data_IF_375416449598
#
_entry.id   IF_375416449598
#
_cell.length_a   1.000
_cell.length_b   1.000
_cell.length_c   1.000
_cell.angle_alpha   90.00
_cell.angle_beta   90.00
_cell.angle_gamma   90.00
#
_symmetry.space_group_name_H-M   'P 1'
#
loop_
_entity.id
_entity.type
_entity.pdbx_description
1 polymer ?
#
# COMPACT_ATOMS: atom_id res chain seq x y z
N UNK A 1 12.84 -5.56 4.69
CA UNK A 1 12.68 -6.00 3.06
C UNK A 1 11.90 -7.51 3.43
N UNK A 2 11.34 -8.21 4.46
CA UNK A 2 10.72 -9.27 3.96
C UNK A 2 9.58 -9.40 3.83
N UNK A 3 8.76 -8.14 4.56
CA UNK A 3 7.75 -7.34 4.36
C UNK A 3 6.71 -7.55 2.72
N UNK A 4 7.76 -7.07 1.90
CA UNK A 4 6.94 -6.74 1.09
C UNK A 4 6.77 -8.03 0.09
N UNK A 5 7.19 -9.25 0.69
CA UNK A 5 6.91 -10.20 -0.18
C UNK A 5 5.50 -11.02 0.45
N UNK A 6 4.90 -10.63 1.61
CA UNK A 6 3.71 -10.96 2.70
C UNK A 6 2.72 -10.14 1.33
N UNK A 7 2.50 -8.82 1.26
CA UNK A 7 1.61 -8.22 0.63
C UNK A 7 1.43 -7.94 -0.67
N UNK A 8 2.32 -8.59 -1.27
CA UNK A 8 2.00 -8.31 -2.84
C UNK A 8 0.48 -9.44 -3.29
N UNK A 9 0.48 -10.61 -2.31
CA UNK A 9 -0.40 -11.55 -2.61
C UNK A 9 -2.34 -10.64 -2.58
N UNK A 10 -1.85 -9.66 -1.66
CA UNK A 10 -3.30 -9.02 -1.40
C UNK A 10 -3.83 -7.82 -2.55
N UNK A 11 -2.78 -7.78 -3.32
CA UNK A 11 -2.99 -6.82 -4.67
C UNK A 11 -3.88 -7.31 -5.44
N UNK A 12 -4.53 -8.73 -5.43
CA UNK A 12 -5.44 -8.96 -6.47
C UNK A 12 -6.97 -8.81 -6.03
N UNK A 13 -6.89 -7.37 -7.19
CA UNK A 13 -8.12 -7.06 -7.71
C UNK A 13 -9.56 -8.20 -7.94
N UNK A 14 -10.56 -7.74 -7.93
CA UNK A 14 -11.50 -9.33 -8.94
C UNK A 14 -11.07 -9.66 -9.92
N UNK A 15 -10.45 -10.43 -10.94
CA UNK A 15 -9.81 -10.93 -12.09
C UNK A 15 -10.43 -10.95 -12.97
N UNK A 16 -11.86 -10.63 -13.10
CA UNK A 16 -12.44 -10.72 -14.19
C UNK A 16 -13.91 -9.01 -13.97
N UNK A 17 -13.18 -7.94 -14.89
CA UNK A 17 -14.56 -7.64 -15.29
C UNK A 17 -15.80 -7.59 -15.67
N UNK A 18 -17.05 -7.14 -15.02
CA UNK A 18 -18.43 -7.18 -15.10
C UNK A 18 -18.57 -7.39 -16.31
N UNK A 19 -19.75 -8.56 -16.67
CA UNK A 19 -20.32 -9.26 -17.68
C UNK A 19 -20.74 -8.85 -18.55
N UNK A 20 -20.19 -8.73 -20.48
CA UNK A 20 -20.56 -7.65 -20.97
C UNK A 20 -21.96 -7.54 -21.39
N UNK A 21 -22.52 -6.37 -21.22
CA UNK A 21 -23.76 -5.94 -21.61
C UNK A 21 -23.58 -5.51 -22.94
N UNK A 22 -24.00 -5.65 -24.30
CA UNK A 22 -23.55 -4.89 -25.61
C UNK A 22 -24.01 -3.83 -25.95
N UNK A 23 -24.53 -2.35 -24.70
CA UNK A 23 -25.01 -1.04 -24.93
C UNK A 23 -24.12 -0.46 -23.83
N UNK A 24 -23.23 -1.11 -23.02
CA UNK A 24 -22.26 -0.13 -21.91
C UNK A 24 -21.17 -0.76 -22.12
N UNK A 25 -20.41 0.55 -23.02
CA UNK A 25 -19.10 0.33 -23.26
C UNK A 25 -18.12 1.63 -22.08
N UNK A 26 -18.89 2.66 -21.64
CA UNK A 26 -18.48 3.20 -20.59
C UNK A 26 -18.50 2.74 -19.24
N UNK A 27 -18.65 1.97 -18.61
CA UNK A 27 -19.12 1.45 -17.59
C UNK A 27 -17.91 0.46 -17.50
N UNK A 28 -17.42 -0.40 -18.40
CA UNK A 28 -16.16 -0.80 -18.83
C UNK A 28 -14.62 -0.07 -18.60
N UNK A 29 -14.88 1.26 -19.33
CA UNK A 29 -13.70 1.99 -19.26
C UNK A 29 -13.70 2.63 -17.99
N UNK A 30 -14.63 3.07 -17.45
CA UNK A 30 -14.96 3.76 -15.86
C UNK A 30 -13.87 2.32 -14.78
N UNK A 31 -14.63 1.29 -15.17
CA UNK A 31 -14.01 0.40 -14.43
C UNK A 31 -13.01 0.33 -14.58
N UNK A 32 -12.21 0.36 -15.21
CA UNK A 32 -10.70 -0.05 -15.84
C UNK A 32 -9.87 0.78 -15.47
N UNK A 33 -10.92 2.30 -15.33
CA UNK A 33 -9.88 3.42 -14.72
C UNK A 33 -9.79 3.57 -13.46
N UNK A 34 -10.70 3.36 -12.88
CA UNK A 34 -10.97 3.04 -11.22
C UNK A 34 -9.63 1.91 -11.06
N UNK A 35 -10.04 0.80 -11.37
CA UNK A 35 -8.98 -0.05 -10.93
C UNK A 35 -7.30 0.37 -11.27
N UNK A 36 -7.14 1.09 -12.24
CA UNK A 36 -5.94 1.47 -12.50
C UNK A 36 -5.48 2.60 -11.55
N UNK A 37 -6.59 3.67 -11.34
CA UNK A 37 -5.94 4.35 -10.41
C UNK A 37 -5.92 3.49 -9.03
N UNK A 38 -6.43 2.80 -8.55
CA UNK A 38 -6.28 1.91 -7.39
C UNK A 38 -5.04 1.65 -7.31
N UNK A 39 -4.86 0.68 -8.28
CA UNK A 39 -3.31 0.15 -8.52
C UNK A 39 -2.16 1.00 -8.26
N UNK A 40 -2.44 2.01 -9.16
CA UNK A 40 -1.48 3.16 -8.83
C UNK A 40 -1.33 3.54 -7.54
N UNK A 41 -2.37 4.35 -6.26
CA UNK A 41 -2.60 4.89 -5.39
C UNK A 41 -2.19 3.95 -4.16
N UNK A 42 -2.34 2.53 -4.35
CA UNK A 42 -1.71 1.81 -3.82
C UNK A 42 -0.15 1.80 -3.89
N UNK A 43 0.35 1.31 -5.05
CA UNK A 43 1.34 0.78 -5.38
C UNK A 43 2.63 2.29 -5.09
N UNK A 44 1.84 3.76 -5.18
CA UNK A 44 2.55 5.15 -4.33
C UNK A 44 2.54 4.81 -3.11
N UNK A 45 1.65 4.49 -2.28
CA UNK A 45 1.54 4.60 -0.82
C UNK A 45 2.15 3.54 -0.47
N UNK A 46 2.35 2.41 -0.69
CA UNK A 46 3.34 1.35 -0.29
C UNK A 46 4.88 1.69 -0.54
N UNK A 47 5.47 1.97 -1.83
CA UNK A 47 6.71 2.54 -2.04
C UNK A 47 7.07 3.70 -1.15
N UNK A 48 6.30 4.84 -0.60
CA UNK A 48 6.74 5.59 0.28
C UNK A 48 6.68 5.16 1.74
N UNK A 49 6.05 4.55 2.06
CA UNK A 49 5.98 3.81 2.89
C UNK A 49 7.13 2.59 3.49
N UNK A 50 7.35 1.81 2.71
CA UNK A 50 8.11 1.00 2.72
C UNK A 50 9.79 1.11 2.21
N UNK A 51 9.56 2.11 1.31
CA UNK A 51 11.35 2.15 0.57
C UNK A 51 11.96 3.41 0.90
N UNK A 52 10.76 4.85 1.13
CA UNK A 52 10.91 6.21 1.17
C UNK A 52 11.96 6.36 2.83
N UNK A 53 12.81 6.86 3.22
CA UNK A 53 13.68 7.51 4.48
C UNK A 53 13.41 8.93 4.61
N UNK A 54 13.72 8.75 6.02
CA UNK A 54 13.69 10.51 6.49
C UNK A 54 12.07 10.84 6.48
N UNK A 55 11.80 12.21 6.79
CA UNK A 55 10.26 13.29 6.44
C UNK A 55 10.74 14.15 5.52
N UNK A 56 9.35 14.22 5.23
CA UNK A 56 9.41 15.83 3.99
C UNK A 56 9.86 17.13 4.31
N UNK A 57 10.13 17.31 5.76
CA UNK A 57 10.21 18.21 6.48
C UNK A 57 11.36 18.25 7.39
N UNK A 58 12.39 19.76 7.26
CA UNK A 58 13.52 19.41 8.19
C UNK A 58 13.91 19.52 9.82
N UNK A 59 12.33 19.79 10.09
CA UNK A 59 11.81 19.82 11.45
C UNK A 59 12.75 18.88 12.28
N UNK A 60 12.42 17.39 11.54
CA UNK A 60 12.76 16.37 12.36
C UNK A 60 14.32 16.19 12.96
N UNK A 61 14.93 17.19 12.67
CA UNK A 61 16.68 17.24 13.29
C UNK A 61 17.50 16.24 12.68
N UNK A 62 16.86 15.45 11.26
CA UNK A 62 17.41 13.89 11.21
C UNK A 62 17.49 12.77 12.19
N UNK A 63 16.24 13.14 12.94
CA UNK A 63 15.76 11.53 13.50
C UNK A 63 15.86 10.57 12.29
N UNK A 64 14.77 10.75 11.85
CA UNK A 64 14.35 9.43 10.99
C UNK A 64 15.39 9.24 9.73
N UNK A 65 16.45 10.22 9.34
CA UNK A 65 16.90 9.63 8.44
C UNK A 65 17.45 8.29 7.85
N UNK A 66 17.70 7.23 8.86
CA UNK A 66 18.26 5.93 8.70
C UNK A 66 16.57 5.15 8.46
N UNK A 67 15.78 5.77 8.69
CA UNK A 67 14.39 4.95 9.11
C UNK A 67 13.29 5.33 7.57
N UNK A 68 12.86 3.86 7.43
CA UNK A 68 11.75 4.11 6.39
C UNK A 68 10.54 4.77 7.01
N UNK A 69 9.40 5.52 6.69
CA UNK A 69 8.09 5.46 6.99
C UNK A 69 7.38 4.36 7.85
N UNK A 70 7.54 3.20 7.37
CA UNK A 70 6.81 2.21 8.16
C UNK A 70 7.63 2.09 9.70
N UNK A 71 8.61 2.12 9.42
CA UNK A 71 10.01 2.25 10.81
C UNK A 71 9.91 3.49 11.88
N UNK A 72 9.26 4.39 10.87
CA UNK A 72 9.06 5.76 12.05
C UNK A 72 8.29 5.03 13.32
N UNK A 73 7.31 4.64 13.13
CA UNK A 73 5.91 4.40 13.79
C UNK A 73 6.36 3.77 15.20
N UNK A 74 7.28 2.96 14.68
CA UNK A 74 7.62 2.15 15.53
C UNK A 74 9.26 2.60 16.12
N UNK A 75 10.10 2.93 15.69
CA UNK A 75 11.19 3.46 16.19
C UNK A 75 12.37 2.38 15.65
N UNK A 76 12.09 1.91 14.72
CA UNK A 76 12.58 0.42 13.75
C UNK A 76 12.26 -0.84 14.80
N UNK A 77 11.80 -0.63 16.14
CA UNK A 77 11.42 -2.14 16.78
C UNK A 77 10.42 -3.10 16.04
N UNK A 78 10.90 -4.08 15.94
CA UNK A 78 10.13 -5.63 15.07
C UNK A 78 9.09 -5.74 16.23
N UNK A 79 8.13 -6.19 16.16
CA UNK A 79 7.33 -7.36 17.11
C UNK A 79 6.66 -6.65 17.98
N UNK A 80 6.55 -5.20 17.64
CA UNK A 80 5.28 -4.27 18.62
C UNK A 80 3.69 -4.73 18.62
N UNK A 81 2.71 -4.34 19.52
CA UNK A 81 1.37 -5.06 19.15
C UNK A 81 1.13 -3.76 17.98
N UNK A 82 1.76 -2.75 17.90
CA UNK A 82 1.09 -2.20 16.57
C UNK A 82 1.38 -2.28 15.39
N UNK A 83 2.40 -3.10 15.06
CA UNK A 83 3.26 -3.91 14.27
C UNK A 83 2.68 -4.97 13.78
N UNK A 84 1.90 -5.65 15.02
CA UNK A 84 1.10 -7.17 14.47
C UNK A 84 -0.47 -6.93 14.29
N UNK A 85 -1.55 -5.55 14.47
CA UNK A 85 -1.99 -5.38 14.19
C UNK A 85 -1.83 -5.07 13.01
N UNK A 86 -1.01 -4.36 12.59
CA UNK A 86 -1.31 -3.52 10.86
C UNK A 86 -0.55 -4.57 10.20
N UNK A 87 -0.22 -5.58 10.58
CA UNK A 87 -0.23 -6.84 9.85
C UNK A 87 -1.25 -7.92 9.43
N UNK A 88 -1.74 -7.76 10.68
CA UNK A 88 -2.45 -9.62 10.56
C UNK A 88 -4.19 -8.31 10.05
N UNK A 89 -4.58 -7.64 10.16
CA UNK A 89 -5.50 -6.84 10.01
C UNK A 89 -5.73 -6.64 8.14
N UNK A 90 -5.16 -6.83 7.84
CA UNK A 90 -4.79 -6.63 5.91
C UNK A 90 -4.93 -8.08 5.47
N UNK A 91 -4.61 -8.45 6.17
CA UNK A 91 -4.38 -10.49 6.55
C UNK A 91 -5.84 -11.40 6.32
N UNK A 92 -6.58 -10.63 7.69
CA UNK A 92 -7.81 -11.59 7.60
C UNK A 92 -8.78 -10.68 6.73
N UNK A 93 -8.89 -9.58 6.29
CA UNK A 93 -9.90 -8.93 6.26
C UNK A 93 -9.73 -8.44 3.95
#
# INVERSE_FOLDING_TARGET
>A
MAWTLVNLGHFAVPASPPPLLPSLTRPRLLWIVFVYLDCLLRAITYHFFHWKKGTPFADDQGMYNRLTWWEQRDNGKQLTRNRKFLVVVPVVL
#
